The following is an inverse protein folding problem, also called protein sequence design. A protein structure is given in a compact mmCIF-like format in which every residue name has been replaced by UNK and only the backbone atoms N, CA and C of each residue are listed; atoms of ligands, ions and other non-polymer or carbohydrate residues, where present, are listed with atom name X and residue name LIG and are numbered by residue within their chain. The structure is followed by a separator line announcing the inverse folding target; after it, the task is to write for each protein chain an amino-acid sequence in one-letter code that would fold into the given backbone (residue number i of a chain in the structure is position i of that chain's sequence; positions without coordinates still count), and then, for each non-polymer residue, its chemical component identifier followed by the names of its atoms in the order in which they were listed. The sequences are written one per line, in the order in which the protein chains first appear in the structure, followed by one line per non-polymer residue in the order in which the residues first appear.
data_IF_024052428949
#
_entry.id   IF_024052428949
#
_cell.length_a   1.000
_cell.length_b   1.000
_cell.length_c   1.000
_cell.angle_alpha   90.00
_cell.angle_beta   90.00
_cell.angle_gamma   90.00
#
_symmetry.space_group_name_H-M   'P 1'
#
loop_
_entity.id
_entity.type
_entity.pdbx_description
1 polymer ?
#
# COMPACT_ATOMS: atom_id res chain seq x y z
N UNK A 1 17.05 21.53 -5.95
CA UNK A 1 17.04 21.85 -7.49
C UNK A 1 17.69 20.49 -8.13
N UNK A 2 17.13 20.88 -9.66
CA UNK A 2 17.56 19.54 -10.07
C UNK A 2 19.00 18.87 -10.06
N UNK A 3 19.53 17.82 -10.05
CA UNK A 3 20.79 17.23 -10.22
C UNK A 3 20.14 15.42 -9.12
N UNK A 4 21.60 15.29 -8.91
CA UNK A 4 21.93 14.10 -8.33
C UNK A 4 22.82 14.24 -7.03
N UNK A 5 22.42 13.88 -5.83
CA UNK A 5 22.54 13.78 -4.11
C UNK A 5 22.83 12.79 -4.28
N UNK A 6 24.19 12.40 -3.93
CA UNK A 6 24.86 11.23 -3.02
C UNK A 6 24.63 11.59 -1.64
N UNK A 7 23.88 10.83 -0.78
CA UNK A 7 24.13 10.99 0.65
C UNK A 7 25.01 10.23 1.27
N UNK A 8 26.14 10.35 1.81
CA UNK A 8 27.23 9.35 2.46
C UNK A 8 26.95 9.34 4.07
N UNK A 9 25.70 9.90 4.46
CA UNK A 9 24.79 8.92 6.07
C UNK A 9 23.55 9.29 5.40
N UNK A 10 22.85 8.82 6.86
CA UNK A 10 21.05 9.53 6.64
C UNK A 10 20.85 10.61 7.06
N UNK A 11 20.16 11.36 6.04
CA UNK A 11 19.70 12.75 6.23
C UNK A 11 18.41 12.80 7.75
N UNK A 12 18.85 12.69 8.86
CA UNK A 12 18.00 12.50 10.08
C UNK A 12 17.30 14.15 10.19
N UNK A 13 16.26 13.96 9.97
CA UNK A 13 15.17 15.15 10.12
C UNK A 13 14.90 14.97 11.98
N UNK A 14 15.58 15.98 12.48
CA UNK A 14 15.16 16.66 14.28
C UNK A 14 14.25 17.84 14.00
N UNK A 15 14.02 18.70 12.93
CA UNK A 15 12.82 19.64 13.32
C UNK A 15 11.88 19.29 12.36
N UNK A 16 11.09 20.46 12.98
CA UNK A 16 9.48 20.52 12.29
C UNK A 16 9.04 21.72 12.09
N UNK A 17 7.40 21.49 10.86
CA UNK A 17 6.97 22.56 10.80
C UNK A 17 5.90 22.38 11.84
N UNK A 18 4.74 23.49 11.45
CA UNK A 18 3.15 23.75 12.24
C UNK A 18 2.55 23.22 11.91
N UNK A 19 0.86 23.00 12.03
CA UNK A 19 -0.50 22.82 11.46
C UNK A 19 -0.69 23.52 10.40
N UNK A 20 0.10 24.44 10.47
CA UNK A 20 -0.52 26.07 9.46
C UNK A 20 0.81 25.94 8.38
N UNK A 21 2.25 25.55 8.94
CA UNK A 21 3.02 26.53 7.86
C UNK A 21 4.18 24.36 8.05
N UNK A 22 3.88 23.85 6.94
CA UNK A 22 4.70 22.44 6.91
C UNK A 22 5.90 23.12 6.67
N UNK A 23 7.16 22.08 6.88
CA UNK A 23 8.22 22.26 6.52
C UNK A 23 8.22 21.48 4.94
N UNK A 24 8.55 21.71 4.04
CA UNK A 24 8.72 20.84 2.62
C UNK A 24 9.49 20.69 1.88
N UNK A 25 9.95 19.41 1.51
CA UNK A 25 10.93 19.03 0.89
C UNK A 25 10.60 19.00 -0.92
N UNK A 26 11.37 19.36 -1.83
CA UNK A 26 10.46 19.06 -2.33
C UNK A 26 11.98 19.48 -4.07
N UNK A 27 10.84 18.51 -5.11
CA UNK A 27 11.95 18.55 -6.36
C UNK A 27 11.42 20.35 -7.14
N UNK A 28 12.84 20.89 -7.21
CA UNK A 28 12.64 21.99 -8.02
C UNK A 28 13.11 22.53 -9.42
N UNK A 29 12.61 23.21 -10.35
CA UNK A 29 13.44 22.90 -11.56
C UNK A 29 13.64 21.74 -12.57
N UNK A 30 13.21 20.88 -11.96
CA UNK A 30 13.13 19.40 -12.72
C UNK A 30 13.32 18.35 -11.51
N UNK A 31 14.09 17.10 -11.76
CA UNK A 31 14.30 15.82 -11.45
C UNK A 31 15.11 15.91 -10.29
N UNK A 32 14.77 15.59 -9.38
CA UNK A 32 16.11 15.42 -7.83
C UNK A 32 16.29 14.13 -8.05
N UNK A 33 17.38 13.55 -8.22
CA UNK A 33 17.54 11.77 -7.90
C UNK A 33 18.58 12.08 -6.71
N UNK A 34 18.10 11.05 -5.64
CA UNK A 34 18.37 10.63 -4.16
C UNK A 34 19.53 9.29 -4.45
N UNK A 35 20.53 9.50 -4.28
CA UNK A 35 21.37 8.09 -4.31
C UNK A 35 22.19 7.77 -2.67
N UNK A 36 22.47 6.54 -2.52
CA UNK A 36 23.33 6.65 -1.43
C UNK A 36 24.96 6.21 -2.19
N UNK A 37 25.78 6.44 -1.17
CA UNK A 37 26.81 5.78 -0.80
C UNK A 37 27.35 4.29 -1.16
N UNK A 38 27.43 3.56 -1.67
CA UNK A 38 27.59 2.41 -2.18
C UNK A 38 27.88 0.99 -1.05
N UNK A 39 28.29 1.69 -0.04
CA UNK A 39 28.82 1.48 1.29
C UNK A 39 27.32 1.88 2.12
N UNK A 40 26.70 2.44 2.27
CA UNK A 40 25.30 2.70 3.31
C UNK A 40 24.06 1.82 3.16
N UNK A 41 24.01 1.40 4.35
CA UNK A 41 23.47 0.14 5.14
C UNK A 41 22.26 1.22 6.07
N UNK A 42 21.51 1.84 5.66
CA UNK A 42 20.64 2.15 6.26
C UNK A 42 19.78 3.37 5.89
N UNK A 43 18.24 3.67 6.07
CA UNK A 43 17.62 4.78 5.29
C UNK A 43 18.69 5.80 4.64
N UNK A 44 17.49 6.40 3.89
CA UNK A 44 17.85 7.58 3.10
C UNK A 44 17.76 8.83 4.05
N UNK A 45 16.52 8.69 4.34
CA UNK A 45 15.76 10.17 4.81
C UNK A 45 15.34 9.34 6.30
N UNK A 46 15.59 9.90 7.52
CA UNK A 46 15.05 9.33 8.61
C UNK A 46 13.97 10.65 9.42
N UNK A 47 12.97 10.44 9.86
CA UNK A 47 12.27 10.91 10.23
C UNK A 47 11.87 10.67 12.08
N UNK A 48 12.27 11.52 12.94
CA UNK A 48 11.77 10.89 14.25
C UNK A 48 11.75 12.17 15.21
N UNK A 49 11.05 11.66 16.68
CA UNK A 49 10.55 12.78 17.50
C UNK A 49 11.63 13.36 17.44
N UNK A 50 11.48 15.30 17.74
CA UNK A 50 10.51 15.53 18.14
C UNK A 50 10.00 16.57 16.25
N UNK A 51 10.85 16.03 15.51
CA UNK A 51 10.21 16.27 14.16
C UNK A 51 8.39 15.69 14.00
N UNK A 52 7.48 16.76 12.97
CA UNK A 52 6.50 16.55 12.99
C UNK A 52 6.20 17.76 11.95
N UNK A 53 5.16 17.66 11.14
CA UNK A 53 4.87 18.69 10.02
C UNK A 53 5.76 18.99 8.89
N UNK A 54 6.21 17.68 8.57
CA UNK A 54 7.00 17.94 7.23
C UNK A 54 6.61 16.91 6.20
N UNK A 55 6.97 17.53 4.87
CA UNK A 55 5.94 17.07 3.68
C UNK A 55 7.62 16.81 2.50
N UNK A 56 7.35 15.45 2.26
CA UNK A 56 8.28 15.21 0.97
C UNK A 56 7.63 14.72 -0.41
N UNK A 57 8.14 15.79 -1.39
CA UNK A 57 6.85 15.83 -2.54
C UNK A 57 8.17 15.94 -3.86
N UNK A 58 7.45 14.69 -4.83
CA UNK A 58 8.01 14.72 -6.15
C UNK A 58 9.59 14.70 -5.96
N UNK A 59 10.29 14.29 -5.22
CA UNK A 59 11.71 13.07 -5.04
C UNK A 59 11.78 11.99 -5.56
N UNK A 60 13.16 11.49 -6.27
CA UNK A 60 13.52 10.74 -6.82
C UNK A 60 14.23 9.96 -6.19
N UNK A 61 14.01 8.61 -5.51
CA UNK A 61 15.12 7.55 -4.79
C UNK A 61 15.39 6.73 -5.84
N UNK A 62 17.20 6.26 -5.47
CA UNK A 62 17.60 5.18 -6.45
C UNK A 62 18.53 4.28 -5.23
N UNK A 63 17.83 3.65 -4.40
CA UNK A 63 18.99 2.69 -2.83
C UNK A 63 19.97 2.30 -3.74
N UNK A 64 20.39 2.26 -4.97
CA UNK A 64 21.60 1.21 -5.40
C UNK A 64 21.26 -0.37 -5.20
N UNK A 65 20.45 -1.04 -4.73
CA UNK A 65 19.78 -2.31 -4.86
C UNK A 65 20.43 -2.99 -3.12
N UNK A 66 21.18 -3.13 -2.65
CA UNK A 66 21.42 -3.75 -1.42
C UNK A 66 21.99 -2.35 -0.54
N UNK A 67 22.06 -1.28 -0.99
CA UNK A 67 22.79 -0.31 -0.12
C UNK A 67 21.69 0.21 0.98
N UNK A 68 21.18 0.85 0.45
CA UNK A 68 20.23 2.22 1.22
C UNK A 68 18.64 0.83 1.40
N UNK A 69 18.68 0.18 3.15
CA UNK A 69 17.58 0.05 3.46
C UNK A 69 16.10 0.53 2.77
N UNK A 70 15.71 2.17 2.90
CA UNK A 70 14.65 2.31 2.80
C UNK A 70 14.89 4.04 2.36
N UNK A 71 14.11 4.92 1.78
CA UNK A 71 13.87 5.56 1.41
C UNK A 71 13.76 6.43 2.45
N UNK A 72 12.43 6.43 3.07
CA UNK A 72 11.68 6.92 4.24
C UNK A 72 11.42 6.07 5.24
N UNK A 73 12.73 6.38 6.47
CA UNK A 73 12.07 5.68 7.75
C UNK A 73 11.68 6.44 8.69
N UNK A 74 10.30 6.41 9.11
CA UNK A 74 9.46 7.23 10.08
C UNK A 74 9.24 6.64 11.55
N UNK A 75 9.98 6.70 12.43
CA UNK A 75 9.86 6.35 13.36
C UNK A 75 9.75 6.55 14.70
N UNK A 76 9.95 6.87 16.34
CA UNK A 76 10.25 6.66 17.35
C UNK A 76 9.07 8.01 17.77
N UNK A 77 7.64 7.96 17.86
CA UNK A 77 6.97 8.39 18.09
C UNK A 77 6.62 10.10 17.34
N UNK A 78 7.46 10.56 16.02
CA UNK A 78 6.98 11.81 15.40
C UNK A 78 5.74 11.00 14.93
N UNK A 79 5.16 12.47 14.27
CA UNK A 79 3.32 12.60 13.42
C UNK A 79 3.56 13.75 12.53
N UNK A 80 2.53 13.81 11.85
CA UNK A 80 2.51 14.66 10.62
C UNK A 80 3.44 14.85 9.91
N UNK A 81 3.61 13.75 9.42
CA UNK A 81 4.10 13.09 8.11
C UNK A 81 3.59 13.07 6.94
N UNK A 82 4.03 13.92 5.41
CA UNK A 82 3.64 13.37 4.58
C UNK A 82 4.69 13.18 3.08
N UNK A 83 4.31 11.91 2.34
CA UNK A 83 5.19 11.28 1.78
C UNK A 83 4.21 11.34 0.20
N UNK A 84 4.63 12.19 -0.34
CA UNK A 84 3.93 12.25 -1.79
C UNK A 84 4.65 12.21 -2.83
N UNK A 85 4.08 11.92 -3.79
CA UNK A 85 4.31 11.48 -5.52
C UNK A 85 5.75 11.56 -5.54
N UNK A 86 6.46 10.85 -4.63
CA UNK A 86 7.89 9.74 -4.79
C UNK A 86 7.99 9.07 -5.53
N UNK A 87 9.06 8.49 -6.33
CA UNK A 87 9.68 7.61 -7.27
C UNK A 87 10.40 7.05 -6.60
N UNK A 88 10.59 5.82 -5.65
CA UNK A 88 11.22 4.98 -4.83
C UNK A 88 11.71 3.60 -5.66
N UNK A 89 13.06 3.73 -5.74
CA UNK A 89 13.69 2.14 -6.24
C UNK A 89 14.76 1.74 -5.75
N UNK A 90 14.71 0.17 -6.16
CA UNK A 90 16.01 -0.11 -5.49
C UNK A 90 16.46 -0.04 -4.12
N UNK A 91 15.40 -0.64 -2.79
CA UNK A 91 15.69 -0.30 -1.77
C UNK A 91 15.96 -1.52 -1.08
N UNK A 92 16.38 -1.82 -0.26
CA UNK A 92 17.35 -3.07 0.17
C UNK A 92 16.00 -3.81 1.32
N UNK A 93 15.41 -3.31 1.53
CA UNK A 93 14.29 -3.51 2.51
C UNK A 93 13.41 -3.01 2.10
N UNK A 94 12.48 -1.44 2.87
CA UNK A 94 11.42 -0.85 2.60
C UNK A 94 11.25 0.01 1.32
N UNK A 95 10.37 0.77 0.55
CA UNK A 95 9.98 2.30 0.16
C UNK A 95 9.97 2.89 0.55
N UNK A 96 9.24 2.85 1.98
CA UNK A 96 8.47 3.64 2.81
C UNK A 96 8.33 2.52 4.42
N UNK A 97 8.96 2.62 5.61
CA UNK A 97 9.08 2.19 6.62
C UNK A 97 8.63 3.43 7.65
N UNK A 98 7.72 2.51 8.09
CA UNK A 98 7.05 3.23 9.32
C UNK A 98 7.01 2.50 10.81
N UNK A 99 7.55 2.95 12.12
CA UNK A 99 8.16 1.90 13.00
C UNK A 99 7.54 3.25 14.17
N UNK A 100 6.45 2.74 14.79
CA UNK A 100 5.50 3.86 15.93
C UNK A 100 5.44 5.14 15.65
N UNK A 101 4.64 5.51 14.78
CA UNK A 101 4.53 7.32 14.11
C UNK A 101 2.98 7.33 13.69
N UNK A 102 2.41 8.51 14.10
CA UNK A 102 0.94 8.66 14.01
C UNK A 102 0.55 9.60 13.13
N UNK A 103 -0.32 9.80 12.22
CA UNK A 103 -0.62 11.34 11.48
C UNK A 103 0.34 10.98 9.86
N UNK A 104 0.36 9.71 9.98
CA UNK A 104 1.15 9.89 8.43
C UNK A 104 0.05 9.88 6.82
N UNK A 105 0.73 10.18 6.23
CA UNK A 105 0.32 10.56 4.60
C UNK A 105 0.80 9.88 3.52
N UNK A 106 0.82 8.79 2.88
CA UNK A 106 1.56 8.50 2.07
C UNK A 106 0.66 8.10 0.41
N UNK A 107 0.86 9.18 -0.14
CA UNK A 107 -0.31 9.18 -1.67
C UNK A 107 0.64 9.71 -2.83
N UNK A 108 0.05 8.79 -3.91
CA UNK A 108 0.74 9.37 -5.31
C UNK A 108 1.80 8.28 -5.64
N UNK A 109 2.50 7.89 -4.44
CA UNK A 109 4.32 7.27 -4.74
C UNK A 109 4.22 5.95 -5.75
N UNK A 110 5.13 6.21 -6.22
CA UNK A 110 6.08 5.04 -7.28
C UNK A 110 7.03 4.03 -6.48
N UNK A 111 6.70 3.02 -6.30
CA UNK A 111 8.33 2.27 -5.44
C UNK A 111 7.97 1.01 -6.09
N UNK A 112 9.35 0.82 -6.55
CA UNK A 112 9.68 -0.56 -7.12
C UNK A 112 10.90 -1.44 -7.30
N UNK A 113 10.55 -2.41 -6.76
CA UNK A 113 12.25 -3.73 -6.43
C UNK A 113 13.09 -2.82 -4.90
N UNK A 114 12.26 -3.92 -4.20
CA UNK A 114 12.54 -3.39 -2.41
C UNK A 114 13.07 -5.01 -2.04
N UNK A 115 13.70 -4.59 -1.31
CA UNK A 115 13.43 -6.07 -0.31
C UNK A 115 14.41 -7.16 -1.06
N UNK A 116 15.59 -6.78 -1.80
CA UNK A 116 16.31 -7.85 -2.49
C UNK A 116 17.44 -7.44 -1.06
N UNK A 117 18.08 -6.67 -0.77
CA UNK A 117 18.77 -7.11 0.30
C UNK A 117 18.66 -7.96 1.38
N UNK A 118 18.50 -6.93 2.49
CA UNK A 118 18.06 -7.35 3.69
C UNK A 118 16.31 -7.80 3.64
N UNK A 119 15.60 -7.68 2.81
CA UNK A 119 14.41 -7.70 3.10
C UNK A 119 13.36 -7.55 4.55
N UNK A 120 13.02 -8.56 4.89
CA UNK A 120 12.00 -8.50 5.98
C UNK A 120 10.87 -6.70 5.94
N UNK A 121 10.56 -6.85 5.17
CA UNK A 121 9.93 -5.53 4.51
C UNK A 121 9.16 -5.15 3.98
N UNK A 122 8.16 -4.34 3.70
CA UNK A 122 7.33 -4.63 2.46
C UNK A 122 7.33 -3.04 2.04
N UNK A 123 6.63 -2.86 0.31
CA UNK A 123 7.02 -1.43 -0.01
C UNK A 123 6.64 -0.09 0.79
N UNK A 124 5.33 -0.82 0.96
CA UNK A 124 5.41 0.63 2.35
C UNK A 124 4.81 -0.26 3.49
N UNK A 125 5.77 -0.43 4.46
CA UNK A 125 5.77 -1.22 6.13
C UNK A 125 5.17 -0.27 6.65
N UNK A 126 3.86 -0.51 7.50
CA UNK A 126 3.21 0.80 8.15
C UNK A 126 3.45 -0.21 9.90
N UNK A 127 4.51 -0.15 10.01
CA UNK A 127 4.43 -0.86 11.83
C UNK A 127 4.16 0.39 12.90
N UNK A 128 3.41 -0.54 13.57
CA UNK A 128 2.72 0.60 14.71
C UNK A 128 3.84 0.60 15.68
N UNK A 129 3.98 -0.99 15.90
CA UNK A 129 4.69 -0.99 17.48
C UNK A 129 3.73 -1.65 18.19
N UNK A 130 4.35 -2.45 19.39
CA UNK A 130 3.66 -2.38 20.54
C UNK A 130 3.05 -1.85 21.19
N UNK A 131 1.29 -1.84 21.25
CA UNK A 131 1.20 -0.54 22.25
C UNK A 131 0.55 0.45 21.13
N UNK A 132 0.68 0.51 19.90
CA UNK A 132 0.99 1.54 19.16
C UNK A 132 0.99 2.98 19.78
N UNK A 133 1.21 4.09 18.91
CA UNK A 133 1.64 5.26 19.18
C UNK A 133 -0.01 5.96 18.62
N UNK A 134 -0.68 6.44 19.75
CA UNK A 134 -1.46 7.78 19.66
C UNK A 134 -0.79 8.83 20.06
N UNK A 135 -0.67 10.07 18.90
CA UNK A 135 -0.33 11.13 18.93
C UNK A 135 -1.47 12.35 19.77
N UNK A 136 -2.45 12.14 19.48
CA UNK A 136 -4.01 12.41 20.21
C UNK A 136 -4.84 11.49 20.05
N UNK A 137 -6.24 12.38 20.38
CA UNK A 137 -7.60 10.65 20.56
C UNK A 137 -8.87 11.58 19.13
N UNK A 138 -7.97 12.64 18.23
CA UNK A 138 -8.82 13.40 17.54
C UNK A 138 -9.96 12.14 16.70
N UNK A 139 -10.48 12.31 16.54
CA UNK A 139 -11.86 11.40 15.65
C UNK A 139 -11.22 11.59 14.02
N UNK A 140 -11.94 10.65 13.52
CA UNK A 140 -11.33 10.68 12.41
C UNK A 140 -9.83 9.55 11.61
N UNK A 141 -9.92 9.48 10.63
CA UNK A 141 -8.46 8.86 10.06
C UNK A 141 -7.34 9.71 10.36
N UNK A 142 -6.40 8.75 11.29
CA UNK A 142 -5.15 9.30 11.40
C UNK A 142 -4.02 9.23 9.94
N UNK A 143 -4.21 7.99 9.36
CA UNK A 143 -3.12 7.49 8.52
C UNK A 143 -3.95 7.74 7.33
N UNK A 144 -3.43 7.50 6.41
CA UNK A 144 -3.52 7.64 4.61
C UNK A 144 -2.60 7.08 4.12
N UNK A 145 -2.62 5.58 3.34
CA UNK A 145 -2.21 5.28 2.01
C UNK A 145 -3.29 5.17 0.47
N UNK A 146 -2.72 5.89 0.08
CA UNK A 146 -3.31 6.35 -1.01
C UNK A 146 -2.59 6.29 -2.57
N UNK A 147 -3.46 6.08 -3.59
CA UNK A 147 -3.23 6.28 -4.81
C UNK A 147 -1.77 5.59 -5.05
N UNK A 148 -0.98 5.00 -5.06
CA UNK A 148 0.28 4.39 -4.83
C UNK A 148 0.20 3.40 -6.09
N UNK A 149 1.68 3.18 -6.29
CA UNK A 149 1.75 1.84 -7.24
C UNK A 149 3.11 1.13 -6.97
N UNK A 150 2.99 0.18 -6.50
CA UNK A 150 4.01 -0.92 -5.11
C UNK A 150 4.20 -2.28 -6.21
N UNK A 151 5.72 -2.27 -6.68
CA UNK A 151 5.79 -3.62 -7.20
C UNK A 151 6.83 -3.98 -7.24
N UNK A 152 7.61 -5.07 -7.88
CA UNK A 152 8.77 -6.05 -7.77
C UNK A 152 9.18 -5.88 -6.28
N UNK A 153 8.17 -6.26 -5.19
CA UNK A 153 9.15 -6.15 -3.81
C UNK A 153 8.97 -8.20 -3.50
N UNK A 154 10.03 -8.02 -2.69
CA UNK A 154 10.58 -9.54 -1.88
C UNK A 154 11.16 -9.36 -0.55
N UNK A 155 10.64 -10.46 0.64
CA UNK A 155 11.48 -10.59 1.52
C UNK A 155 12.28 -11.70 0.94
N UNK A 156 13.74 -10.95 0.96
CA UNK A 156 15.17 -12.08 0.75
C UNK A 156 15.79 -12.12 2.16
N UNK A 157 15.23 -12.24 3.17
CA UNK A 157 15.75 -12.84 4.79
C UNK A 157 15.25 -14.05 5.32
N UNK A 158 16.27 -14.80 5.79
CA UNK A 158 16.05 -16.16 5.93
C UNK A 158 14.41 -16.53 6.36
N UNK A 159 13.51 -15.56 6.89
CA UNK A 159 12.11 -15.75 7.35
C UNK A 159 11.32 -16.02 6.39
N UNK A 160 11.57 -15.41 5.04
CA UNK A 160 10.47 -15.10 3.89
C UNK A 160 8.61 -15.26 4.14
N UNK A 161 8.63 -14.01 5.40
CA UNK A 161 7.40 -13.72 5.66
C UNK A 161 6.56 -12.34 5.24
N UNK A 162 7.26 -11.81 4.74
CA UNK A 162 7.25 -10.28 4.08
C UNK A 162 7.34 -10.06 2.65
N UNK A 163 7.52 -8.92 1.81
CA UNK A 163 7.74 -8.91 0.01
C UNK A 163 6.21 -8.02 -0.07
N UNK A 164 5.46 -7.71 0.98
CA UNK A 164 4.26 -7.14 0.37
C UNK A 164 4.30 -6.09 0.17
N UNK A 165 2.87 -5.52 -0.95
CA UNK A 165 3.38 -4.47 -1.35
C UNK A 165 2.54 -3.32 -0.38
N UNK A 166 2.12 -3.48 0.36
CA UNK A 166 1.64 -2.79 1.51
C UNK A 166 1.33 -3.70 2.93
N UNK A 167 1.83 -3.49 3.59
CA UNK A 167 0.90 -3.94 5.03
C UNK A 167 1.03 -2.77 6.19
N UNK A 168 0.02 -3.16 7.23
CA UNK A 168 -0.43 -2.85 8.17
C UNK A 168 -0.13 -3.53 9.47
N UNK A 169 0.89 -3.28 10.01
CA UNK A 169 1.46 -4.56 10.88
C UNK A 169 1.83 -4.20 12.55
N UNK A 170 1.13 -5.35 13.37
CA UNK A 170 1.12 -5.27 14.76
C UNK A 170 0.51 -3.82 15.67
N UNK A 171 0.41 -4.11 16.95
CA UNK A 171 0.08 -3.11 17.72
C UNK A 171 -1.09 -3.08 18.11
N UNK A 172 -1.89 -4.00 17.35
CA UNK A 172 -3.00 -4.03 17.87
C UNK A 172 -4.30 -2.68 17.90
N UNK A 173 -4.73 -2.74 19.09
CA UNK A 173 -5.52 -0.84 18.78
C UNK A 173 -4.69 0.05 18.60
N UNK A 174 -4.34 0.28 16.86
CA UNK A 174 -4.09 1.66 16.50
C UNK A 174 -5.09 2.63 16.04
N UNK A 175 -4.17 4.04 15.84
CA UNK A 175 -5.35 4.66 15.05
C UNK A 175 -5.92 4.50 13.38
N UNK A 176 -7.01 4.54 13.87
CA UNK A 176 -7.60 4.72 12.14
C UNK A 176 -6.68 4.59 10.82
N UNK A 177 -6.51 3.83 9.89
CA UNK A 177 -6.09 3.96 9.07
C UNK A 177 -6.93 3.41 7.75
N UNK A 178 -6.76 4.30 6.80
CA UNK A 178 -6.93 4.11 5.31
C UNK A 178 -6.22 3.91 3.90
N UNK A 179 -6.24 2.54 3.97
CA UNK A 179 -5.78 2.53 2.52
C UNK A 179 -6.37 1.73 1.14
N UNK A 180 -6.67 2.96 0.38
CA UNK A 180 -7.27 3.17 -0.46
C UNK A 180 -6.34 3.45 -2.05
N UNK A 181 -7.41 2.94 -2.86
CA UNK A 181 -6.63 3.37 -4.30
C UNK A 181 -5.57 3.04 -5.02
N UNK A 182 -4.95 2.32 -4.24
CA UNK A 182 -3.75 1.54 -4.63
C UNK A 182 -3.73 0.54 -5.71
N UNK A 183 -2.29 0.15 -6.64
CA UNK A 183 -2.51 -0.46 -7.59
C UNK A 183 -1.05 -1.18 -7.22
N UNK A 184 -1.43 -3.11 -6.91
CA UNK A 184 -0.26 -3.38 -6.06
C UNK A 184 0.09 -4.81 -6.67
N UNK A 185 1.08 -5.04 -7.41
CA UNK A 185 1.30 -5.83 -8.56
C UNK A 185 2.40 -6.78 -8.89
N UNK A 186 2.81 -8.03 -8.81
CA UNK A 186 3.73 -8.68 -9.31
C UNK A 186 5.21 -8.46 -7.84
N UNK A 187 4.75 -8.45 -7.09
CA UNK A 187 5.38 -8.32 -5.81
C UNK A 187 5.18 -10.92 -5.49
N UNK A 188 6.82 -10.41 -4.72
CA UNK A 188 6.80 -11.90 -3.88
C UNK A 188 5.89 -12.25 -2.89
N UNK A 189 6.03 -11.09 -1.92
CA UNK A 189 4.73 -11.29 -1.28
C UNK A 189 3.30 -10.66 -1.47
N UNK A 190 2.42 -10.42 0.00
CA UNK A 190 1.26 -10.25 -0.50
C UNK A 190 0.82 -8.62 -1.37
N UNK A 191 -0.36 -8.50 -1.74
CA UNK A 191 -0.59 -6.99 -1.97
C UNK A 191 -0.77 -6.25 -0.97
N UNK A 192 -1.93 -6.55 -0.12
CA UNK A 192 -2.42 -5.98 0.99
C UNK A 192 -2.33 -6.73 2.21
N UNK A 193 -1.79 -6.55 3.19
CA UNK A 193 -1.22 -7.22 4.36
C UNK A 193 -2.01 -6.40 5.68
N UNK A 194 -2.99 -6.87 6.68
CA UNK A 194 -3.16 -6.27 8.37
C UNK A 194 -2.95 -7.86 8.80
N UNK A 195 -2.17 -7.75 9.98
CA UNK A 195 -0.79 -7.91 10.69
C UNK A 195 -1.36 -7.66 12.43
N UNK A 196 -2.13 -8.51 12.72
CA UNK A 196 -2.42 -7.74 14.58
C UNK A 196 -2.36 -6.32 14.09
N UNK A 197 -3.22 -5.86 13.93
CA UNK A 197 -4.20 -4.91 14.28
C UNK A 197 -5.22 -4.61 14.15
N UNK A 198 -5.89 -3.22 14.17
CA UNK A 198 -6.99 -2.15 14.13
C UNK A 198 -7.53 -1.43 13.57
N UNK A 199 -9.33 -1.52 13.22
CA UNK A 199 -9.14 0.17 12.81
C UNK A 199 -8.81 0.33 11.55
N UNK A 200 -8.85 -0.90 10.43
CA UNK A 200 -8.49 -0.55 9.08
C UNK A 200 -9.46 -0.70 7.97
N UNK A 201 -9.29 0.59 7.06
CA UNK A 201 -10.32 0.41 5.75
C UNK A 201 -9.36 0.15 4.82
N UNK A 202 -9.84 -0.77 3.69
CA UNK A 202 -9.23 -1.11 2.69
C UNK A 202 -10.20 -1.11 1.47
N UNK A 203 -10.01 0.41 0.73
CA UNK A 203 -11.11 0.24 -0.01
C UNK A 203 -10.47 0.74 -1.54
N UNK A 204 -11.59 0.10 -2.54
CA UNK A 204 -10.97 0.22 -3.93
C UNK A 204 -9.40 -0.01 -4.49
N UNK A 205 -8.84 -0.40 -3.40
CA UNK A 205 -7.20 -1.52 -4.20
C UNK A 205 -7.57 -2.54 -5.46
N UNK A 206 -6.57 -2.52 -6.10
CA UNK A 206 -6.25 -3.61 -6.89
C UNK A 206 -4.91 -4.17 -6.88
N UNK A 207 -5.28 -5.02 -6.82
CA UNK A 207 -4.04 -6.42 -6.29
C UNK A 207 -4.30 -7.46 -7.76
N UNK A 208 -2.80 -7.83 -7.88
CA UNK A 208 -3.17 -8.75 -9.47
C UNK A 208 -1.30 -9.10 -9.32
N UNK A 209 -1.51 -10.65 -9.21
CA UNK A 209 -0.62 -11.54 -9.22
C UNK A 209 0.65 -11.42 -8.07
N UNK A 210 0.46 -11.02 -6.91
CA UNK A 210 1.29 -10.78 -5.75
C UNK A 210 1.64 -12.32 -5.36
N UNK A 211 2.58 -12.38 -4.35
CA UNK A 211 2.78 -13.97 -3.96
C UNK A 211 3.75 -14.74 -4.69
N UNK A 212 4.59 -14.17 -5.30
CA UNK A 212 4.74 -14.43 -6.43
C UNK A 212 6.58 -15.22 -5.78
N UNK A 213 6.52 -15.30 -4.86
CA UNK A 213 7.33 -16.04 -3.50
C UNK A 213 7.05 -17.60 -3.37
N UNK A 214 7.74 -18.66 -4.38
CA UNK A 214 6.99 -19.73 -3.80
C UNK A 214 7.38 -20.59 -1.85
N UNK A 215 8.77 -19.47 -1.79
CA UNK A 215 9.03 -19.90 -0.57
C UNK A 215 8.12 -19.33 0.90
N UNK A 216 7.05 -18.13 0.42
CA UNK A 216 5.95 -17.80 1.63
C UNK A 216 5.39 -18.82 1.68
N UNK A 217 4.94 -19.50 1.27
CA UNK A 217 3.45 -20.78 1.36
C UNK A 217 2.47 -20.25 0.21
N UNK A 218 1.31 -20.44 0.84
CA UNK A 218 -0.29 -20.68 0.03
C UNK A 218 -0.42 -19.15 1.19
N UNK A 219 -0.87 -18.15 0.68
CA UNK A 219 -1.20 -16.56 1.34
C UNK A 219 -2.31 -15.87 -0.05
N UNK A 220 -2.83 -14.93 0.97
CA UNK A 220 -3.68 -14.10 0.04
C UNK A 220 -3.36 -12.84 -0.52
N UNK A 221 -3.68 -12.04 -1.97
CA UNK A 221 -3.53 -10.87 -2.38
C UNK A 221 -3.83 -10.52 -1.41
N UNK A 222 -4.77 -9.85 -0.55
CA UNK A 222 -5.69 -9.54 0.37
C UNK A 222 -5.55 -10.24 1.77
N UNK A 223 -5.10 -10.07 2.62
CA UNK A 223 -4.87 -10.85 3.99
C UNK A 223 -4.81 -9.92 5.26
N UNK A 224 -5.63 -10.58 5.79
CA UNK A 224 -6.33 -10.50 7.21
C UNK A 224 -5.42 -11.32 8.21
N UNK A 225 -4.77 -11.52 9.19
CA UNK A 225 -4.48 -12.22 10.52
C UNK A 225 -4.44 -11.97 11.21
N UNK A 226 -5.05 -12.27 12.66
CA UNK A 226 -5.40 -11.64 13.71
C UNK A 226 -5.68 -10.09 14.11
N UNK A 227 -6.44 -9.70 12.84
CA UNK A 227 -6.87 -8.57 12.94
C UNK A 227 -8.20 -8.37 13.53
N UNK A 228 -9.01 -7.21 13.91
CA UNK A 228 -10.03 -6.81 14.18
C UNK A 228 -10.63 -5.33 13.74
N UNK A 229 -11.68 -5.38 13.76
CA UNK A 229 -12.30 -3.94 12.59
C UNK A 229 -11.79 -3.85 11.16
N UNK A 230 -12.16 -4.77 10.85
CA UNK A 230 -11.67 -4.64 8.86
C UNK A 230 -12.30 -4.32 8.34
N UNK A 231 -12.01 -3.26 7.59
CA UNK A 231 -13.48 -3.20 6.43
C UNK A 231 -12.64 -3.30 5.30
N UNK A 232 -12.77 -4.58 3.95
CA UNK A 232 -12.75 -4.52 2.92
C UNK A 232 -13.88 -4.14 2.05
N UNK A 233 -13.55 -2.93 1.12
CA UNK A 233 -14.58 -2.65 0.30
C UNK A 233 -14.45 -2.37 -1.27
N UNK A 234 -15.04 -2.60 -2.02
CA UNK A 234 -14.95 -2.37 -3.58
C UNK A 234 -13.81 -2.93 -4.01
N UNK A 235 -12.51 -3.64 -3.31
CA UNK A 235 -11.88 -4.30 -3.52
C UNK A 235 -11.85 -5.35 -5.22
N UNK A 236 -10.02 -5.45 -5.41
CA UNK A 236 -10.22 -6.42 -6.69
C UNK A 236 -8.85 -7.23 -6.62
N UNK A 237 -9.07 -8.42 -6.46
CA UNK A 237 -7.87 -9.31 -6.01
C UNK A 237 -8.01 -10.08 -7.53
N UNK A 238 -6.88 -10.23 -7.67
CA UNK A 238 -6.30 -11.48 -9.11
C UNK A 238 -5.06 -12.34 -8.83
N UNK A 239 -5.36 -13.43 -7.86
CA UNK A 239 -4.23 -14.22 -7.75
C UNK A 239 -3.45 -15.08 -8.32
N UNK A 240 -2.13 -15.39 -8.09
CA UNK A 240 -1.61 -16.13 -8.85
C UNK A 240 -1.43 -17.53 -8.69
N UNK A 241 -1.82 -18.57 -9.30
CA UNK A 241 -1.25 -20.64 -9.06
C UNK A 241 -0.90 -20.08 -7.72
N UNK A 242 -1.96 -21.23 -7.08
CA UNK A 242 -1.80 -21.99 -5.77
C UNK A 242 -2.21 -20.68 -4.81
N UNK A 243 -2.59 -19.34 -4.96
CA UNK A 243 -2.65 -18.45 -3.92
C UNK A 243 -4.48 -18.16 -4.59
N UNK A 244 -4.46 -16.82 -3.25
CA UNK A 244 -6.04 -16.88 -2.76
C UNK A 244 -5.79 -15.10 -3.22
N UNK A 245 -7.56 -15.00 -3.54
CA UNK A 245 -7.24 -13.74 -3.95
C UNK A 245 -7.83 -12.77 -2.53
N UNK A 246 -8.42 -13.70 -1.52
CA UNK A 246 -8.74 -13.45 -0.03
C UNK A 246 -8.32 -14.53 1.12
N UNK A 247 -7.51 -13.91 2.25
CA UNK A 247 -7.47 -14.74 3.59
C UNK A 247 -7.74 -13.95 4.45
N UNK A 248 -8.52 -14.16 5.22
CA UNK A 248 -9.26 -13.96 6.48
C UNK A 248 -8.66 -15.33 7.27
N UNK A 249 -7.98 -14.99 8.37
CA UNK A 249 -6.75 -15.94 9.19
C UNK A 249 -6.76 -15.62 10.31
N UNK A 250 -6.36 -16.44 11.54
CA UNK A 250 -6.29 -16.22 13.11
C UNK A 250 -7.03 -15.28 13.68
N UNK A 251 -8.54 -15.55 13.72
CA UNK A 251 -9.67 -15.47 14.46
C UNK A 251 -9.78 -13.91 13.68
N UNK A 252 -9.82 -12.87 12.50
CA UNK A 252 -9.69 -12.12 12.17
C UNK A 252 -11.43 -11.29 12.14
N UNK A 253 -11.54 -10.66 12.50
CA UNK A 253 -12.96 -10.02 12.52
C UNK A 253 -13.12 -8.76 11.23
N UNK A 254 -13.72 -9.18 10.00
CA UNK A 254 -13.28 -8.60 8.71
C UNK A 254 -15.13 -8.58 8.04
N UNK A 255 -15.39 -7.30 7.87
CA UNK A 255 -16.42 -7.20 6.85
C UNK A 255 -16.04 -6.52 5.55
N UNK A 256 -17.03 -7.42 4.82
CA UNK A 256 -16.08 -7.52 3.41
C UNK A 256 -17.38 -7.57 2.35
N UNK A 257 -17.78 -5.86 1.40
CA UNK A 257 -19.02 -4.88 1.09
C UNK A 257 -18.16 -4.97 -0.71
N UNK A 258 -18.81 -5.75 -1.77
CA UNK A 258 -18.57 -5.74 -2.87
C UNK A 258 -17.31 -6.04 -3.50
N UNK A 259 -16.53 -6.84 -2.90
CA UNK A 259 -14.78 -7.15 -3.29
C UNK A 259 -15.34 -8.17 -4.33
N UNK A 260 -13.77 -7.99 -5.32
CA UNK A 260 -13.70 -9.23 -6.64
C UNK A 260 -12.92 -9.67 -6.05
N UNK A 261 -12.96 -11.18 -6.24
CA UNK A 261 -11.81 -12.57 -6.57
C UNK A 261 -11.61 -12.99 -7.86
N UNK A 262 -10.32 -13.18 -7.94
CA UNK A 262 -10.34 -14.34 -9.31
C UNK A 262 -9.33 -14.94 -9.48
N UNK A 263 -9.44 -15.98 -10.58
CA UNK A 263 -7.95 -16.75 -10.36
C UNK A 263 -7.45 -17.76 -8.95
N UNK A 264 -6.28 -18.33 -9.48
CA UNK A 264 -5.74 -18.88 -8.22
C UNK A 264 -6.26 -20.34 -7.89
N UNK A 265 -6.54 -19.96 -6.36
CA UNK A 265 -7.59 -20.98 -5.51
C UNK A 265 -8.54 -20.57 -4.91
N UNK A 266 -9.25 -20.78 -4.03
CA UNK A 266 -10.28 -20.33 -3.72
C UNK A 266 -10.16 -19.81 -2.63
N UNK A 267 -10.46 -18.06 -2.40
CA UNK A 267 -10.41 -17.58 -0.74
C UNK A 267 -10.86 -18.40 -0.03
N UNK A 268 -10.21 -18.18 1.30
CA UNK A 268 -10.06 -18.17 2.21
C UNK A 268 -10.93 -17.02 3.18
N UNK A 269 -12.26 -17.53 2.87
CA UNK A 269 -12.94 -16.85 4.03
C UNK A 269 -14.57 -17.44 4.66
N UNK A 270 -15.07 -16.68 5.13
CA UNK A 270 -16.38 -17.65 5.91
C UNK A 270 -17.12 -18.27 4.33
N UNK A 271 -17.61 -19.05 5.17
CA UNK A 271 -18.96 -19.72 4.10
C UNK A 271 -20.09 -18.79 3.70
N UNK A 272 -20.43 -18.34 4.33
CA UNK A 272 -21.34 -16.99 3.82
C UNK A 272 -20.73 -15.76 3.16
N UNK A 273 -20.07 -15.73 3.73
CA UNK A 273 -19.05 -14.18 2.06
C UNK A 273 -19.00 -14.98 0.86
N UNK A 274 -18.07 -16.68 0.87
CA UNK A 274 -17.95 -16.75 -0.38
C UNK A 274 -19.63 -17.19 -1.25
N UNK A 275 -20.68 -17.40 -0.47
CA UNK A 275 -21.65 -17.67 -1.16
C UNK A 275 -22.44 -16.43 -1.50
N UNK A 276 -22.32 -15.45 -0.80
CA UNK A 276 -22.96 -14.10 -1.18
C UNK A 276 -22.32 -13.03 -2.07
N UNK A 277 -22.61 -13.09 -3.31
CA UNK A 277 -21.76 -12.41 -4.55
C UNK A 277 -21.91 -10.92 -4.05
N UNK A 278 -22.87 -10.23 -3.71
CA UNK A 278 -22.71 -8.71 -2.45
C UNK A 278 -21.53 -8.88 -1.67
N UNK A 279 -21.03 -9.36 -0.86
CA UNK A 279 -19.71 -9.17 -0.22
C UNK A 279 -18.30 -9.72 -0.87
N UNK A 280 -18.32 -10.57 -1.92
CA UNK A 280 -17.00 -11.44 -2.67
C UNK A 280 -17.64 -11.73 -3.81
N UNK A 281 -17.28 -11.57 -5.22
CA UNK A 281 -17.75 -11.94 -6.16
C UNK A 281 -16.91 -12.22 -7.01
N UNK A 282 -16.46 -13.91 -7.20
CA UNK A 282 -15.97 -14.25 -8.19
C UNK A 282 -15.73 -14.35 -9.43
N UNK A 283 -14.95 -13.36 -10.22
CA UNK A 283 -15.06 -13.09 -11.88
C UNK A 283 -14.63 -12.50 -12.42
N UNK A 284 -13.67 -12.70 -13.41
CA UNK A 284 -12.58 -11.95 -13.95
C UNK A 284 -12.89 -10.56 -13.64
N UNK A 285 -12.03 -9.38 -13.93
CA UNK A 285 -12.47 -8.15 -13.84
C UNK A 285 -12.22 -7.66 -15.07
N UNK A 286 -11.94 -8.44 -16.32
CA UNK A 286 -11.91 -7.77 -17.55
C UNK A 286 -10.81 -6.89 -17.48
N UNK A 287 -9.27 -6.66 -17.30
CA UNK A 287 -8.48 -5.64 -17.80
C UNK A 287 -8.43 -5.41 -19.28
N UNK A 288 -8.12 -4.28 -18.76
CA UNK A 288 -7.34 -4.06 -20.77
C UNK A 288 -6.40 -4.40 -21.19
N UNK A 289 -5.44 -4.53 -20.33
CA UNK A 289 -4.24 -5.31 -20.86
C UNK A 289 -3.33 -5.67 -19.77
N UNK A 290 -4.03 -6.87 -18.76
CA UNK A 290 -2.81 -7.33 -17.92
C UNK A 290 -1.85 -7.71 -18.28
N UNK A 291 -1.14 -8.25 -17.08
CA UNK A 291 0.24 -8.34 -17.27
C UNK A 291 0.44 -10.07 -17.17
N UNK A 292 1.16 -10.51 -18.53
CA UNK A 292 1.22 -11.81 -18.15
C UNK A 292 2.48 -12.30 -17.24
N UNK A 293 1.79 -13.11 -16.78
CA UNK A 293 2.81 -13.94 -15.36
C UNK A 293 2.48 -15.15 -15.70
N UNK A 294 3.55 -16.00 -15.37
CA UNK A 294 3.68 -17.71 -15.74
C UNK A 294 3.39 -18.32 -14.70
N UNK A 295 2.31 -18.54 -14.46
CA UNK A 295 1.42 -19.57 -13.46
C UNK A 295 2.56 -20.65 -12.97
N UNK A 296 3.74 -20.90 -13.05
CA UNK A 296 4.70 -22.26 -12.68
C UNK A 296 5.97 -21.62 -12.24
N UNK A 297 6.31 -20.17 -12.94
CA UNK A 297 7.70 -19.93 -12.36
C UNK A 297 7.54 -18.75 -11.14
N UNK A 298 8.46 -19.37 -10.38
CA UNK A 298 9.19 -18.56 -9.56
C UNK A 298 10.01 -17.11 -9.68
N UNK A 299 9.98 -16.12 -8.91
CA UNK A 299 11.23 -15.33 -9.25
C UNK A 299 10.56 -13.77 -9.98
N UNK A 300 9.56 -14.12 -11.00
CA UNK A 300 9.24 -13.43 -11.61
C UNK A 300 8.98 -11.74 -11.28
N UNK A 301 8.94 -11.58 -10.06
CA UNK A 301 9.22 -10.30 -9.57
C UNK A 301 9.74 -9.33 -9.94
N UNK A 302 11.35 -9.86 -10.08
CA UNK A 302 12.42 -9.56 -10.62
C UNK A 302 12.57 -8.69 -11.77
N UNK A 303 11.26 -9.22 -12.07
CA UNK A 303 11.23 -8.38 -13.70
C UNK A 303 9.69 -7.69 -13.93
N UNK A 304 9.23 -7.76 -12.62
CA UNK A 304 7.78 -6.72 -12.59
C UNK A 304 7.95 -5.85 -13.35
N UNK A 305 6.82 -5.12 -14.00
CA UNK A 305 6.58 -4.10 -14.96
C UNK A 305 6.61 -2.64 -14.09
N UNK A 306 8.18 -2.15 -14.17
CA UNK A 306 7.80 -0.94 -13.34
C UNK A 306 6.67 0.07 -13.48
N UNK A 307 6.34 0.78 -12.53
CA UNK A 307 5.43 1.66 -12.66
C UNK A 307 5.29 2.78 -13.55
N UNK A 308 6.33 3.37 -14.21
CA UNK A 308 6.19 4.34 -15.25
C UNK A 308 5.95 3.47 -16.73
N UNK A 309 5.89 2.59 -16.47
CA UNK A 309 5.40 1.14 -18.15
C UNK A 309 3.78 0.70 -17.86
N UNK A 310 3.13 1.16 -16.37
CA UNK A 310 2.12 -0.07 -16.20
C UNK A 310 0.79 0.88 -17.06
N UNK A 311 0.81 2.18 -17.51
CA UNK A 311 -0.21 2.46 -18.13
C UNK A 311 -1.50 2.21 -17.36
N UNK A 312 -2.44 1.97 -18.71
CA UNK A 312 -3.68 1.95 -18.11
C UNK A 312 -4.11 0.35 -17.96
N UNK A 313 -2.69 -0.41 -18.36
CA UNK A 313 -3.23 -1.90 -18.50
C UNK A 313 -4.50 -2.51 -17.32
N UNK A 314 -4.30 -1.94 -16.37
CA UNK A 314 -5.83 -2.35 -14.88
C UNK A 314 -6.97 -1.49 -15.29
N UNK A 315 -7.26 -1.06 -16.50
CA UNK A 315 -8.38 -0.01 -16.34
C UNK A 315 -9.28 -1.05 -16.53
N UNK A 316 -10.81 -1.12 -16.43
CA UNK A 316 -11.39 -2.15 -16.78
C UNK A 316 -12.10 -2.12 -18.05
N UNK A 317 -12.35 -3.02 -19.04
CA UNK A 317 -12.91 -2.80 -20.34
C UNK A 317 -14.48 -2.54 -20.00
N UNK A 318 -15.03 -1.85 -21.29
CA UNK A 318 -16.20 -1.45 -21.21
C UNK A 318 -17.57 -2.45 -20.61
N UNK A 319 -16.79 -3.50 -20.73
CA UNK A 319 -17.64 -4.95 -20.37
C UNK A 319 -17.48 -5.43 -19.16
N UNK A 320 -16.74 -5.09 -18.13
CA UNK A 320 -15.99 -5.60 -17.27
C UNK A 320 -17.23 -4.93 -15.70
N UNK A 321 -17.47 -6.63 -15.26
CA UNK A 321 -18.27 -6.01 -13.67
C UNK A 321 -17.76 -5.27 -12.85
N UNK A 322 -17.01 -4.93 -12.91
CA UNK A 322 -16.07 -3.73 -12.24
C UNK A 322 -16.38 -2.19 -12.16
N UNK A 323 -17.35 -1.55 -13.20
CA UNK A 323 -17.85 0.01 -13.70
C UNK A 323 -19.09 0.76 -13.06
N UNK A 324 -19.66 -0.76 -12.59
CA UNK A 324 -20.92 -0.59 -12.22
C UNK A 324 -21.45 -1.08 -10.38
N UNK A 325 -20.58 -2.41 -9.93
CA UNK A 325 -20.57 -3.21 -9.18
C UNK A 325 -20.41 -2.77 -7.61
N UNK A 326 -19.59 -1.53 -7.53
CA UNK A 326 -19.37 -1.53 -6.24
C UNK A 326 -20.30 -0.45 -5.71
N UNK A 327 -20.13 -0.19 -3.97
CA UNK A 327 -20.99 0.26 -3.30
C UNK A 327 -20.49 1.75 -3.14
N UNK A 328 -21.18 2.45 -2.34
CA UNK A 328 -20.81 4.14 -1.85
C UNK A 328 -20.01 3.59 -0.65
N UNK A 329 -17.96 3.59 -0.60
CA UNK A 329 -17.26 3.32 1.03
C UNK A 329 -17.88 4.46 1.87
N UNK A 330 -18.28 5.31 1.42
CA UNK A 330 -19.00 6.43 2.48
C UNK A 330 -20.16 6.10 3.36
N UNK A 331 -21.16 5.25 2.60
CA UNK A 331 -22.44 4.72 3.42
C UNK A 331 -22.63 3.41 3.74
N UNK A 332 -20.93 2.75 4.20
CA UNK A 332 -21.33 1.57 4.16
C UNK A 332 -20.59 1.37 6.20
N UNK A 333 -21.09 0.13 6.35
CA UNK A 333 -21.52 -0.26 8.31
C UNK A 333 -19.72 -0.24 8.06
N UNK A 334 -19.54 0.77 9.30
CA UNK A 334 -18.48 0.91 10.29
C UNK A 334 -17.70 2.22 9.66
N UNK A 335 -18.38 2.95 8.91
CA UNK A 335 -17.64 4.09 8.36
C UNK A 335 -18.70 5.36 9.17
N UNK A 336 -17.73 5.81 10.11
CA UNK A 336 -18.32 6.67 11.21
C UNK A 336 -18.44 8.52 10.73
N UNK A 337 -19.47 8.79 11.03
CA UNK A 337 -19.33 10.46 10.25
C UNK A 337 -18.03 11.35 10.77
N UNK A 338 -17.38 10.64 11.60
CA UNK A 338 -15.85 11.16 11.60
C UNK A 338 -14.60 10.91 10.75
N UNK A 339 -14.85 9.55 9.86
CA UNK A 339 -14.24 9.43 8.81
C UNK A 339 -14.37 9.96 7.68
N UNK A 340 -15.67 10.33 7.13
CA UNK A 340 -16.20 10.61 6.20
C UNK A 340 -15.46 12.50 5.01
N UNK A 341 -14.74 13.25 6.08
CA UNK A 341 -14.01 14.36 5.50
C UNK A 341 -12.50 13.95 4.85
N UNK A 342 -12.07 12.81 5.31
CA UNK A 342 -10.86 11.96 4.40
C UNK A 342 -10.87 11.64 3.40
N UNK A 343 -12.39 10.19 3.57
CA UNK A 343 -12.87 9.58 2.43
C UNK A 343 -13.77 10.44 1.51
N UNK A 344 -13.90 11.48 1.60
CA UNK A 344 -14.55 12.78 0.56
C UNK A 344 -12.92 12.99 -0.71
N UNK A 345 -12.45 13.25 0.06
CA UNK A 345 -11.00 13.97 -0.64
C UNK A 345 -10.27 12.78 -1.19
N UNK A 346 -10.12 11.62 -0.40
CA UNK A 346 -9.38 10.21 -1.02
C UNK A 346 -10.12 9.83 -2.26
N UNK A 347 -11.08 9.62 -1.53
CA UNK A 347 -12.27 8.93 -2.91
C UNK A 347 -12.97 9.73 -3.99
N UNK A 348 -12.57 10.41 -3.86
CA UNK A 348 -13.20 11.85 -5.42
C UNK A 348 -12.22 11.54 -6.53
N UNK A 349 -11.14 10.78 -6.84
CA UNK A 349 -10.97 10.91 -7.91
C UNK A 349 -9.81 8.89 -7.47
N UNK A 350 -10.14 8.40 -9.10
CA UNK A 350 -8.84 7.10 -9.17
C UNK A 350 -7.84 7.71 -9.13
N UNK A 351 -7.30 6.60 -9.66
CA UNK A 351 -5.38 6.46 -9.31
C UNK A 351 -5.15 6.97 -10.95
N UNK A 352 -6.14 7.04 -11.80
CA UNK A 352 -6.30 7.95 -12.91
C UNK A 352 -6.34 9.57 -13.11
N UNK A 353 -6.81 9.70 -12.03
CA UNK A 353 -6.91 11.38 -12.07
C UNK A 353 -8.59 11.89 -12.31
N UNK A 354 -9.28 10.86 -12.93
CA UNK A 354 -10.41 10.99 -13.57
C UNK A 354 -11.61 10.61 -11.92
N UNK A 355 -12.31 11.62 -12.12
CA UNK A 355 -13.56 11.79 -10.85
C UNK A 355 -14.14 10.67 -10.64
N UNK A 356 -14.22 10.07 -9.21
CA UNK A 356 -15.08 8.94 -8.58
C UNK A 356 -16.22 9.68 -9.26
N UNK A 357 -17.39 8.71 -9.36
CA UNK A 357 -19.20 9.40 -9.38
C UNK A 357 -19.21 10.75 -9.76
N UNK A 358 -20.37 10.59 -10.74
CA UNK A 358 -21.08 11.75 -10.87
C UNK A 358 -22.77 11.18 -10.99
N UNK A 359 -23.21 10.63 -9.56
CA UNK A 359 -24.73 10.36 -9.66
C UNK A 359 -24.93 8.54 -9.96
N UNK A 360 -24.01 8.07 -9.70
CA UNK A 360 -24.16 6.43 -10.15
C UNK A 360 -23.58 5.23 -9.03
N UNK A 361 -23.77 4.22 -9.47
CA UNK A 361 -22.59 3.03 -8.64
C UNK A 361 -21.62 3.23 -9.00
N UNK A 362 -20.77 2.71 -7.78
CA UNK A 362 -19.17 2.81 -8.05
C UNK A 362 -18.38 1.96 -8.27
N UNK A 363 -17.01 2.45 -9.09
CA UNK A 363 -16.41 1.39 -9.59
C UNK A 363 -15.75 0.64 -8.64
N UNK A 364 -15.01 -0.92 -8.80
CA UNK A 364 -14.32 -1.65 -8.08
C UNK A 364 -13.08 -1.41 -8.25
N UNK A 365 -12.36 -1.61 -7.19
CA UNK A 365 -11.18 -1.36 -7.57
C UNK A 365 -10.22 0.14 -8.16
N UNK A 366 -8.66 0.53 -8.10
CA UNK A 366 -8.26 1.30 -8.52
C UNK A 366 -8.39 2.57 -9.36
N UNK A 367 -9.41 1.81 -10.51
CA UNK A 367 -9.67 2.81 -11.50
C UNK A 367 -11.31 2.95 -11.81
N UNK A 368 -11.36 4.16 -12.07
CA UNK A 368 -12.82 4.68 -12.54
C UNK A 368 -12.73 4.78 -13.79
N UNK A 369 -14.07 4.39 -14.38
CA UNK A 369 -14.58 3.86 -15.88
C UNK A 369 -15.05 4.08 -16.33
#
# INVERSE_FOLDING_TARGET
MKGVYRLTNTLIMRGGGRPDAWITYRSYDGKVLITPRTSMRAALIQVRAPAAYLEFRGLTFDGGGTNAYEAYQIEYHTHHVRVLNNVISNMSAAGIAVTTADYVTFTGNRIYRFGDGVGWSSGISFNSGDGAFWFDNAAGFHSVIADNIVTGGIDNSDHHSDGNGIIADLGGNIPPVLIADNLVYENGGRCIHSLGVQHVWVINNTCYMNGLDSRLGTTGEITSFNSQDIHLINNVAVAWTGRRPYAIEGGSSVALDHNVGFDGIASAVPGDVSADPSRLLTRDPGFAAPIAVDPAADGQWKSALPPSAVGERFRPQPSSVLRRWGVDPRAQPGVTKDLLPTLETVLGRDLAGQRRWLGGRFSVGAYDS
#
